data_IF_761015317855
#
_entry.id   IF_761015317855
#
_cell.length_a   1.000
_cell.length_b   1.000
_cell.length_c   1.000
_cell.angle_alpha   90.00
_cell.angle_beta   90.00
_cell.angle_gamma   90.00
#
_symmetry.space_group_name_H-M   'P 1'
#
loop_
_entity.id
_entity.type
_entity.pdbx_description
1 polymer ?
#
# COMPACT_ATOMS: atom_id res chain seq x y z
N UNK A 1 -14.58 -36.77 -0.94
CA UNK A 1 -15.57 -37.81 -1.47
C UNK A 1 -15.68 -38.77 -0.98
N UNK A 2 -16.66 -39.51 -0.85
CA UNK A 2 -16.29 -41.27 -0.45
C UNK A 2 -17.36 -42.15 -1.47
N UNK A 3 -17.63 -41.60 -2.18
CA UNK A 3 -18.60 -42.26 -3.58
C UNK A 3 -17.75 -43.32 -4.37
N UNK A 4 -18.77 -44.64 -3.88
CA UNK A 4 -17.96 -45.61 -4.63
C UNK A 4 -17.39 -46.22 -6.02
N UNK A 5 -18.41 -44.48 -6.81
CA UNK A 5 -17.81 -44.31 -7.65
C UNK A 5 -17.02 -43.67 -8.38
N UNK A 6 -16.14 -42.96 -7.22
CA UNK A 6 -15.55 -41.67 -7.66
C UNK A 6 -13.93 -42.41 -9.06
N UNK A 7 -13.48 -43.49 -8.14
CA UNK A 7 -12.69 -44.45 -9.21
C UNK A 7 -12.51 -44.33 -10.59
N UNK A 8 -14.12 -44.36 -10.92
CA UNK A 8 -14.67 -44.44 -12.50
C UNK A 8 -14.13 -43.38 -13.14
N UNK A 9 -14.59 -42.23 -12.84
CA UNK A 9 -15.14 -40.72 -12.79
C UNK A 9 -13.72 -40.33 -12.52
N UNK A 10 -12.63 -40.18 -11.69
CA UNK A 10 -11.48 -39.58 -11.38
C UNK A 10 -10.48 -39.57 -12.64
N UNK A 11 -10.68 -40.48 -13.90
CA UNK A 11 -9.75 -40.34 -15.28
C UNK A 11 -10.13 -38.88 -16.14
N UNK A 12 -11.88 -39.43 -15.98
CA UNK A 12 -12.61 -38.22 -16.74
C UNK A 12 -12.46 -37.11 -16.53
N UNK A 13 -12.66 -36.69 -15.06
CA UNK A 13 -12.65 -35.27 -14.69
C UNK A 13 -11.16 -34.77 -14.22
N UNK A 14 -10.23 -35.78 -14.72
CA UNK A 14 -9.22 -34.87 -14.63
C UNK A 14 -8.81 -34.38 -16.03
N UNK A 15 -8.90 -35.36 -17.49
CA UNK A 15 -9.01 -35.41 -18.62
C UNK A 15 -9.80 -33.81 -18.87
N UNK A 16 -10.96 -33.39 -18.34
CA UNK A 16 -12.13 -32.63 -18.60
C UNK A 16 -10.99 -31.29 -17.87
N UNK A 17 -10.21 -31.20 -16.65
CA UNK A 17 -9.67 -29.90 -16.00
C UNK A 17 -8.50 -29.91 -16.63
N UNK A 18 -7.87 -30.89 -16.94
CA UNK A 18 -6.45 -30.42 -17.85
C UNK A 18 -6.68 -29.75 -18.93
N UNK A 19 -7.74 -30.30 -19.52
CA UNK A 19 -8.34 -29.76 -20.54
C UNK A 19 -8.96 -28.00 -20.80
N UNK A 20 -9.56 -27.97 -19.74
CA UNK A 20 -9.80 -26.63 -19.32
C UNK A 20 -8.59 -25.94 -19.03
N UNK A 21 -7.82 -26.14 -18.36
CA UNK A 21 -6.44 -25.46 -17.72
C UNK A 21 -6.07 -24.93 -19.11
N UNK A 22 -5.94 -25.90 -20.49
CA UNK A 22 -4.97 -25.92 -21.19
C UNK A 22 -5.74 -24.83 -22.61
N UNK A 23 -7.55 -24.98 -22.57
CA UNK A 23 -8.13 -23.79 -22.63
C UNK A 23 -7.78 -22.47 -22.40
N UNK A 24 -7.90 -22.42 -21.27
CA UNK A 24 -7.24 -21.24 -20.32
C UNK A 24 -6.29 -20.78 -20.57
N UNK A 25 -5.06 -21.23 -21.10
CA UNK A 25 -3.61 -20.64 -21.48
C UNK A 25 -3.86 -20.55 -22.79
N UNK A 26 -4.34 -20.84 -23.89
CA UNK A 26 -4.59 -20.15 -25.25
C UNK A 26 -5.70 -19.53 -25.59
N UNK A 27 -6.53 -19.21 -25.05
CA UNK A 27 -8.12 -18.12 -25.40
C UNK A 27 -7.07 -16.73 -24.89
N UNK A 28 -7.29 -15.77 -25.96
CA UNK A 28 -6.79 -14.93 -26.67
C UNK A 28 -8.48 -13.50 -26.28
N UNK A 29 -9.24 -14.23 -26.48
CA UNK A 29 -10.32 -13.15 -26.60
C UNK A 29 -11.23 -12.74 -25.03
N UNK A 30 -11.18 -11.62 -24.78
CA UNK A 30 -11.36 -11.58 -23.42
C UNK A 30 -12.93 -11.65 -22.68
N UNK A 31 -13.74 -11.79 -23.81
CA UNK A 31 -15.05 -11.93 -23.17
C UNK A 31 -15.50 -13.44 -23.14
N UNK A 32 -14.22 -14.29 -23.71
CA UNK A 32 -14.57 -15.75 -23.61
C UNK A 32 -13.48 -16.32 -22.64
N UNK A 33 -12.16 -15.65 -22.70
CA UNK A 33 -11.20 -16.06 -21.32
C UNK A 33 -12.27 -15.97 -20.23
N UNK A 34 -13.16 -14.49 -20.05
CA UNK A 34 -13.51 -14.09 -18.54
C UNK A 34 -15.01 -15.01 -18.15
N UNK A 35 -15.50 -15.20 -19.28
CA UNK A 35 -16.76 -16.58 -19.25
C UNK A 35 -15.87 -17.93 -18.95
N UNK A 36 -15.20 -18.25 -19.61
CA UNK A 36 -14.02 -19.58 -19.05
C UNK A 36 -13.85 -19.56 -17.69
N UNK A 37 -12.94 -18.88 -17.24
CA UNK A 37 -12.89 -18.29 -16.12
C UNK A 37 -14.00 -18.58 -15.23
N UNK A 38 -14.84 -18.01 -15.26
CA UNK A 38 -16.30 -18.12 -14.34
C UNK A 38 -16.79 -19.46 -14.26
N UNK A 39 -16.73 -20.02 -15.42
CA UNK A 39 -17.25 -21.19 -15.49
C UNK A 39 -15.96 -22.40 -14.94
N UNK A 40 -14.86 -21.87 -14.66
CA UNK A 40 -14.19 -22.58 -14.53
C UNK A 40 -13.58 -22.92 -13.18
N UNK A 41 -13.73 -21.32 -12.37
CA UNK A 41 -14.45 -21.35 -11.00
C UNK A 41 -15.10 -22.49 -10.35
N UNK A 42 -16.11 -22.21 -10.60
CA UNK A 42 -17.14 -23.57 -10.93
C UNK A 42 -16.97 -24.87 -10.12
N UNK A 43 -16.05 -25.11 -10.81
CA UNK A 43 -15.02 -26.47 -11.20
C UNK A 43 -13.61 -26.61 -9.85
N UNK A 44 -13.75 -24.98 -9.12
CA UNK A 44 -12.50 -25.61 -8.07
C UNK A 44 -12.74 -26.45 -7.26
N UNK A 45 -13.86 -27.13 -6.53
CA UNK A 45 -14.52 -28.44 -5.56
C UNK A 45 -13.60 -29.40 -6.52
N UNK A 46 -13.56 -29.94 -7.69
CA UNK A 46 -13.05 -31.13 -8.24
C UNK A 46 -11.08 -30.46 -8.23
N UNK A 47 -10.91 -29.39 -8.66
CA UNK A 47 -9.75 -28.93 -8.86
C UNK A 47 -9.24 -29.29 -7.58
N UNK A 48 -9.26 -29.25 -6.34
CA UNK A 48 -8.28 -28.89 -5.34
C UNK A 48 -8.83 -30.74 -4.80
N UNK A 49 -9.37 -31.36 -5.50
CA UNK A 49 -9.19 -32.98 -5.28
C UNK A 49 -7.31 -33.75 -6.38
N UNK A 50 -6.98 -32.85 -6.86
CA UNK A 50 -5.65 -32.94 -7.98
C UNK A 50 -4.80 -31.62 -7.41
N UNK A 51 -4.04 -31.91 -6.21
CA UNK A 51 -3.25 -30.81 -5.80
C UNK A 51 -2.34 -30.57 -7.12
N UNK A 52 -1.91 -31.04 -7.74
CA UNK A 52 -0.96 -30.74 -8.94
C UNK A 52 -1.90 -30.09 -10.36
N UNK A 53 -2.90 -30.33 -10.35
CA UNK A 53 -4.02 -29.32 -11.24
C UNK A 53 -4.38 -28.20 -10.58
N UNK A 54 -4.71 -28.01 -9.07
CA UNK A 54 -4.84 -26.92 -8.25
C UNK A 54 -3.57 -25.97 -8.39
N UNK A 55 -2.54 -26.35 -8.64
CA UNK A 55 -1.47 -25.54 -8.22
C UNK A 55 -0.91 -25.17 -9.79
N UNK A 56 -0.99 -25.63 -10.54
CA UNK A 56 -1.01 -25.59 -12.04
C UNK A 56 -2.56 -24.58 -12.57
N UNK A 57 -3.69 -24.63 -12.06
CA UNK A 57 -4.63 -23.56 -12.06
C UNK A 57 -4.40 -22.33 -11.77
N UNK A 58 -3.87 -22.29 -10.14
CA UNK A 58 -3.57 -21.09 -10.00
C UNK A 58 -2.32 -20.31 -10.20
N UNK A 59 -1.49 -21.08 -11.19
CA UNK A 59 -0.65 -20.68 -12.18
C UNK A 59 -1.16 -19.74 -13.14
N UNK A 60 -2.02 -20.56 -13.80
CA UNK A 60 -2.62 -20.08 -15.28
C UNK A 60 -3.57 -18.32 -14.62
N UNK A 61 -4.43 -19.01 -13.38
CA UNK A 61 -4.94 -17.55 -13.27
C UNK A 61 -4.12 -16.51 -12.88
N UNK A 62 -3.10 -16.69 -12.06
CA UNK A 62 -1.98 -15.37 -11.65
C UNK A 62 -1.60 -14.74 -12.76
N UNK A 63 -1.52 -15.83 -14.24
CA UNK A 63 -0.79 -15.15 -15.31
C UNK A 63 -1.81 -14.27 -16.11
N UNK A 64 -3.32 -15.00 -15.63
CA UNK A 64 -4.73 -13.92 -16.04
C UNK A 64 -4.70 -12.43 -15.94
N UNK A 65 -4.53 -12.56 -14.45
CA UNK A 65 -4.27 -11.41 -13.38
C UNK A 65 -3.26 -10.56 -13.47
N UNK A 66 -2.23 -10.90 -13.81
CA UNK A 66 -1.15 -10.17 -14.01
C UNK A 66 -0.35 -9.71 -15.26
N UNK A 67 -1.52 -10.33 -16.31
CA UNK A 67 -0.87 -9.91 -17.78
C UNK A 67 -1.11 -8.53 -18.19
N UNK A 68 -0.31 -7.68 -18.71
CA UNK A 68 -0.78 -6.71 -19.25
C UNK A 68 -1.66 -6.68 -20.25
N UNK A 69 -1.79 -7.41 -20.94
CA UNK A 69 -2.68 -7.95 -21.98
C UNK A 69 -4.39 -7.77 -21.80
N UNK A 70 -4.62 -8.39 -20.36
CA UNK A 70 -5.52 -8.58 -20.24
C UNK A 70 -6.64 -7.65 -19.80
N UNK A 71 -7.94 -7.62 -19.88
CA UNK A 71 -8.95 -6.54 -19.63
C UNK A 71 -8.73 -6.80 -17.87
N UNK A 72 -9.76 -5.45 -17.56
CA UNK A 72 -10.09 -5.60 -15.98
C UNK A 72 -11.13 -6.95 -15.74
N UNK A 73 -11.84 -6.86 -16.07
CA UNK A 73 -12.92 -7.93 -16.22
C UNK A 73 -12.08 -9.49 -15.86
N UNK A 74 -11.04 -9.75 -16.68
CA UNK A 74 -10.25 -10.79 -16.68
C UNK A 74 -9.95 -10.70 -15.08
N UNK A 75 -8.75 -9.37 -15.12
CA UNK A 75 -8.38 -9.40 -14.11
C UNK A 75 -8.90 -9.91 -12.46
N UNK A 76 -10.68 -9.45 -12.32
CA UNK A 76 -11.36 -9.68 -11.30
C UNK A 76 -11.91 -10.64 -11.33
N UNK A 77 -12.17 -11.03 -12.65
CA UNK A 77 -12.79 -12.87 -12.31
C UNK A 77 -11.77 -13.66 -12.62
N UNK A 78 -9.82 -13.65 -12.50
CA UNK A 78 -9.55 -14.52 -12.42
C UNK A 78 -8.67 -14.24 -10.82
N UNK A 79 -9.05 -13.14 -10.42
CA UNK A 79 -8.87 -12.91 -8.83
C UNK A 79 -9.97 -13.76 -8.05
N UNK A 80 -11.11 -13.48 -8.59
CA UNK A 80 -12.36 -14.00 -7.50
C UNK A 80 -12.20 -15.35 -7.89
N UNK A 81 -11.97 -16.18 -8.79
CA UNK A 81 -11.38 -17.38 -8.90
C UNK A 81 -10.15 -18.19 -7.88
N UNK A 82 -9.08 -17.26 -7.67
CA UNK A 82 -7.89 -17.35 -6.98
C UNK A 82 -8.44 -17.49 -5.67
N UNK A 83 -9.47 -16.93 -4.71
CA UNK A 83 -10.60 -15.97 -3.68
C UNK A 83 -10.71 -17.61 -3.54
N UNK A 84 -11.87 -18.29 -4.79
CA UNK A 84 -12.43 -19.32 -4.62
C UNK A 84 -11.31 -20.63 -4.04
N UNK A 85 -10.59 -20.72 -4.73
CA UNK A 85 -9.64 -21.77 -4.48
C UNK A 85 -8.89 -21.69 -3.43
N UNK A 86 -8.96 -20.00 -2.69
CA UNK A 86 -8.16 -19.95 -1.54
C UNK A 86 -9.12 -20.36 -0.13
N UNK A 87 -10.78 -20.46 -0.30
CA UNK A 87 -11.44 -20.53 0.63
C UNK A 87 -11.77 -22.01 0.36
N UNK A 88 -11.75 -22.76 -0.26
CA UNK A 88 -12.58 -24.19 -1.15
C UNK A 88 -11.78 -25.24 -0.28
N UNK A 89 -12.86 -26.05 0.89
CA UNK A 89 -11.92 -26.95 1.77
C UNK A 89 -11.16 -28.42 1.11
N UNK A 90 -10.40 -28.35 1.45
CA UNK A 90 -9.73 -29.59 0.52
C UNK A 90 -10.25 -31.30 1.38
N UNK A 91 -10.47 -31.82 0.37
CA UNK A 91 -10.77 -33.27 1.23
C UNK A 91 -9.51 -33.92 1.41
N UNK A 92 -10.08 -34.74 2.95
CA UNK A 92 -8.62 -35.22 3.50
C UNK A 92 -8.81 -36.55 2.94
N UNK A 93 -7.87 -37.08 2.45
CA UNK A 93 -7.43 -38.18 1.50
C UNK A 93 -5.69 -38.79 1.42
N UNK A 94 -6.25 -40.06 0.73
CA UNK A 94 -4.88 -40.71 0.67
C UNK A 94 -3.33 -40.11 -0.12
N UNK A 95 -3.51 -39.23 -0.77
CA UNK A 95 -3.06 -38.65 -2.00
C UNK A 95 -2.86 -37.23 -1.78
N UNK A 96 -3.75 -36.61 -0.82
CA UNK A 96 -4.17 -34.76 -0.44
C UNK A 96 -3.73 -34.62 1.13
N UNK A 97 -2.66 -33.73 1.50
CA UNK A 97 -2.69 -33.11 2.53
C UNK A 97 -3.78 -31.78 2.42
N UNK A 98 -4.12 -32.09 3.96
CA UNK A 98 -5.29 -31.88 4.56
C UNK A 98 -5.28 -30.18 4.51
N UNK A 99 -4.13 -29.74 3.69
CA UNK A 99 -3.32 -28.28 3.68
C UNK A 99 -4.03 -27.60 2.70
N UNK A 100 -5.08 -26.44 2.78
CA UNK A 100 -5.43 -25.93 2.33
C UNK A 100 -4.71 -24.86 1.29
N UNK A 101 -5.15 -24.01 0.22
CA UNK A 101 -4.57 -23.14 -1.23
C UNK A 101 -4.24 -22.27 -0.05
N UNK A 102 -4.76 -21.73 0.68
CA UNK A 102 -4.73 -20.28 1.04
C UNK A 102 -3.22 -19.80 1.27
N UNK A 103 -2.58 -20.66 2.26
CA UNK A 103 -1.32 -19.85 2.20
C UNK A 103 -0.49 -20.38 0.83
N UNK A 104 -0.48 -21.26 0.02
CA UNK A 104 0.30 -20.84 -1.26
C UNK A 104 -0.47 -19.65 -1.90
N UNK A 105 -2.18 -19.26 -2.00
CA UNK A 105 -2.46 -18.38 -2.86
C UNK A 105 -2.16 -17.01 -2.23
N UNK A 106 -2.04 -16.72 -0.73
CA UNK A 106 -1.26 -15.14 -0.01
C UNK A 106 -0.31 -15.08 -0.54
N UNK A 107 0.69 -15.96 -0.43
CA UNK A 107 2.21 -15.70 -0.96
C UNK A 107 2.16 -15.77 -2.38
N UNK A 108 1.45 -16.49 -3.38
CA UNK A 108 1.79 -16.19 -4.63
C UNK A 108 0.86 -15.36 -5.71
N UNK A 109 0.25 -14.56 -4.94
CA UNK A 109 -0.49 -13.52 -5.38
C UNK A 109 0.09 -11.81 -4.43
N UNK A 110 0.99 -12.01 -3.70
CA UNK A 110 1.79 -11.20 -3.20
C UNK A 110 2.88 -10.94 -4.16
N UNK A 111 3.48 -11.97 -4.62
CA UNK A 111 5.29 -12.46 -5.13
C UNK A 111 4.80 -11.79 -6.69
N UNK A 112 3.05 -12.66 -7.05
CA UNK A 112 3.39 -12.12 -8.61
C UNK A 112 2.93 -10.66 -8.78
N UNK A 113 2.15 -9.62 -7.52
CA UNK A 113 2.55 -8.88 -6.91
C UNK A 113 3.42 -7.46 -7.49
N UNK A 114 3.95 -7.96 -6.36
CA UNK A 114 5.59 -7.30 -6.65
C UNK A 114 6.76 -7.46 -7.94
N UNK A 115 6.02 -8.53 -8.49
CA UNK A 115 7.03 -9.31 -9.64
C UNK A 115 6.54 -8.05 -11.05
N UNK A 116 5.09 -7.60 -10.85
CA UNK A 116 4.27 -6.61 -12.12
C UNK A 116 4.71 -4.63 -11.83
N UNK A 117 4.99 -4.84 -10.08
CA UNK A 117 5.58 -2.77 -9.85
C UNK A 117 6.79 -2.65 -10.25
N UNK A 118 7.59 -3.02 -11.03
CA UNK A 118 8.82 -3.12 -11.27
C UNK A 118 8.68 -1.67 -12.09
N UNK A 119 7.74 -1.35 -13.15
CA UNK A 119 7.77 -0.30 -14.19
C UNK A 119 6.20 0.46 -13.57
N UNK A 120 6.50 1.79 -12.71
CA UNK A 120 4.90 2.29 -12.62
C UNK A 120 5.12 3.96 -13.91
N UNK A 121 4.17 3.67 -14.34
CA UNK A 121 3.92 5.22 -15.28
C UNK A 121 2.63 5.37 -14.95
N UNK A 122 1.82 6.38 -15.81
CA UNK A 122 0.52 6.65 -15.98
C UNK A 122 -0.38 5.47 -16.83
N UNK A 123 -0.21 4.80 -17.58
CA UNK A 123 -0.85 3.63 -18.06
C UNK A 123 -0.59 2.73 -17.00
N UNK A 124 0.15 1.98 -16.24
CA UNK A 124 0.07 1.09 -15.32
C UNK A 124 -0.25 0.97 -13.83
N UNK A 125 -0.28 2.37 -13.44
CA UNK A 125 -0.26 2.76 -12.40
C UNK A 125 -1.74 2.57 -11.79
N UNK A 126 -2.93 2.28 -12.83
CA UNK A 126 -4.57 1.84 -12.32
C UNK A 126 -4.27 0.59 -12.53
N UNK A 127 -3.80 -0.25 -13.22
CA UNK A 127 -3.84 -1.69 -12.92
C UNK A 127 -3.04 -2.12 -12.03
N UNK A 128 -2.19 -1.43 -11.54
CA UNK A 128 -1.30 -1.90 -10.14
C UNK A 128 -2.08 -1.67 -8.93
N UNK A 129 -3.14 -0.48 -8.79
CA UNK A 129 -3.58 0.14 -7.54
C UNK A 129 -5.06 -1.04 -7.64
N UNK A 130 -5.41 -1.69 -8.74
CA UNK A 130 -6.30 -2.46 -8.95
C UNK A 130 -5.80 -4.10 -8.57
N UNK A 131 -4.82 -4.20 -9.06
CA UNK A 131 -4.46 -5.72 -8.47
C UNK A 131 -3.95 -5.54 -7.06
N UNK A 132 -3.64 -3.87 -6.61
CA UNK A 132 -3.26 -4.12 -5.24
C UNK A 132 -4.53 -3.94 -4.13
N UNK A 133 -5.40 -3.33 -4.58
CA UNK A 133 -6.73 -3.51 -4.29
C UNK A 133 -7.62 -5.12 -3.73
N UNK A 134 -7.65 -5.63 -4.99
CA UNK A 134 -7.91 -6.84 -5.01
C UNK A 134 -7.02 -8.06 -4.01
N UNK A 135 -5.69 -7.75 -4.33
CA UNK A 135 -5.04 -8.79 -3.36
C UNK A 135 -4.61 -8.42 -2.21
N UNK A 136 -4.86 -7.25 -1.22
CA UNK A 136 -5.38 -6.94 -0.17
C UNK A 136 -6.82 -7.67 0.47
N UNK A 137 -8.05 -7.70 -0.60
CA UNK A 137 -9.14 -8.53 -0.20
C UNK A 137 -8.75 -9.84 0.63
N UNK A 138 -7.70 -10.56 -0.16
CA UNK A 138 -7.58 -12.14 0.09
C UNK A 138 -7.26 -12.29 1.32
N UNK A 139 -6.41 -11.02 2.00
CA UNK A 139 -5.65 -10.98 3.58
C UNK A 139 -6.90 -11.42 4.53
N UNK A 140 -7.85 -10.63 3.91
CA UNK A 140 -9.05 -10.32 5.12
C UNK A 140 -9.77 -12.08 5.61
N UNK A 141 -9.06 -13.27 4.71
CA UNK A 141 -9.82 -14.83 4.47
C UNK A 141 -9.07 -15.43 6.23
N UNK A 142 -8.05 -15.02 6.34
CA UNK A 142 -7.33 -15.93 7.83
C UNK A 142 -6.56 -15.29 8.62
N UNK A 143 -6.84 -14.30 9.69
CA UNK A 143 -5.60 -13.12 9.82
C UNK A 143 -4.61 -13.93 10.45
N UNK A 144 -4.19 -15.11 11.17
CA UNK A 144 -3.73 -15.68 11.23
C UNK A 144 -2.57 -15.83 10.52
N UNK A 145 -3.18 -16.52 8.92
CA UNK A 145 -2.01 -16.37 8.40
C UNK A 145 -1.39 -15.19 7.48
N UNK A 146 -2.35 -14.19 7.10
CA UNK A 146 -2.29 -13.21 6.61
C UNK A 146 -0.90 -12.51 7.74
N UNK A 147 -1.30 -12.44 8.84
CA UNK A 147 0.01 -11.93 10.14
C UNK A 147 1.43 -13.01 9.95
N UNK A 148 1.43 -13.95 9.70
CA UNK A 148 2.58 -15.17 9.84
C UNK A 148 3.09 -14.32 8.15
N UNK A 149 2.39 -14.22 6.76
CA UNK A 149 2.84 -14.00 6.15
C UNK A 149 3.68 -12.55 5.84
N UNK A 150 2.56 -11.17 6.53
CA UNK A 150 3.03 -10.15 6.86
C UNK A 150 4.13 -9.77 7.60
N UNK A 151 4.41 -10.91 8.41
CA UNK A 151 5.68 -10.46 9.46
C UNK A 151 6.80 -10.81 8.25
N UNK A 152 7.01 -11.92 7.89
CA UNK A 152 8.14 -12.53 6.86
C UNK A 152 8.00 -11.25 5.89
N UNK A 153 7.30 -10.56 5.00
CA UNK A 153 7.72 -9.63 3.67
C UNK A 153 8.04 -8.64 4.42
N UNK A 154 7.33 -7.52 5.97
CA UNK A 154 7.68 -6.75 6.53
C UNK A 154 9.21 -7.05 7.10
N UNK A 155 9.48 -8.09 7.28
CA UNK A 155 10.85 -8.18 7.90
C UNK A 155 12.08 -8.43 6.79
N UNK A 156 11.33 -8.86 5.42
CA UNK A 156 12.25 -8.34 4.20
C UNK A 156 12.66 -7.23 3.70
N UNK A 157 11.52 -6.24 3.51
CA UNK A 157 11.82 -4.99 4.05
C UNK A 157 12.74 -4.23 4.59
N UNK A 158 12.86 -4.73 6.01
CA UNK A 158 13.82 -3.88 7.08
C UNK A 158 14.88 -4.17 6.61
N UNK A 159 15.26 -5.95 6.17
CA UNK A 159 16.22 -6.18 6.15
C UNK A 159 16.93 -5.45 4.82
N UNK A 160 16.50 -5.23 3.63
CA UNK A 160 16.96 -4.82 2.64
C UNK A 160 17.39 -3.19 3.09
N UNK A 161 16.47 -2.08 4.17
CA UNK A 161 16.89 -1.44 4.11
C UNK A 161 17.75 -1.23 5.33
N UNK A 162 18.19 -2.05 5.91
CA UNK A 162 19.73 -2.19 6.93
C UNK A 162 20.74 -2.22 6.55
N UNK A 163 20.61 -3.15 5.14
CA UNK A 163 21.34 -3.15 4.46
C UNK A 163 21.69 -1.80 3.90
N UNK A 164 21.34 -1.45 3.15
CA UNK A 164 20.96 0.19 2.68
C UNK A 164 21.88 0.84 3.79
N UNK A 165 21.27 1.18 5.08
CA UNK A 165 21.76 1.99 5.74
C UNK A 165 23.27 1.95 6.29
N UNK A 166 23.75 0.52 6.37
CA UNK A 166 25.08 -0.21 6.79
C UNK A 166 26.02 -0.14 5.82
N UNK A 167 25.62 -0.68 4.64
CA UNK A 167 26.64 -0.52 3.31
C UNK A 167 26.96 0.48 2.85
N UNK A 168 25.90 1.64 2.52
CA UNK A 168 25.50 2.72 1.95
C UNK A 168 26.29 2.31 0.77
N UNK A 169 26.01 1.47 -0.13
CA UNK A 169 26.52 1.18 -1.60
C UNK A 169 25.02 1.63 -2.08
N UNK A 170 25.55 1.84 -3.86
CA UNK A 170 24.39 2.54 -4.61
C UNK A 170 23.78 1.73 -5.08
N UNK A 171 23.85 -0.21 -5.20
CA UNK A 171 23.43 -1.12 -5.40
C UNK A 171 22.30 -1.30 -4.34
N UNK A 172 22.64 -1.56 -2.78
CA UNK A 172 21.86 -1.61 -1.64
C UNK A 172 20.36 -0.54 -1.43
N UNK A 173 21.32 0.64 -2.04
CA UNK A 173 20.29 2.16 -1.57
C UNK A 173 19.09 1.81 -2.84
N UNK A 174 19.62 0.86 -4.18
CA UNK A 174 18.64 0.60 -5.09
C UNK A 174 17.41 -0.58 -4.84
N UNK A 175 18.04 -0.96 -3.75
CA UNK A 175 16.93 -2.31 -3.51
C UNK A 175 15.87 -1.71 -2.77
N UNK A 176 15.84 -0.43 -1.86
CA UNK A 176 15.10 0.29 -1.51
C UNK A 176 14.36 1.35 -2.04
N UNK A 177 15.48 2.17 -2.56
CA UNK A 177 14.71 3.36 -3.47
C UNK A 177 14.17 2.71 -4.88
N UNK A 178 13.42 1.96 -4.95
CA UNK A 178 12.49 1.39 -6.56
C UNK A 178 10.94 1.42 -6.28
N UNK A 179 10.00 1.44 -7.44
CA UNK A 179 8.79 1.10 -7.37
C UNK A 179 8.20 0.12 -6.87
N UNK A 180 9.29 -1.27 -6.90
CA UNK A 180 8.31 -2.44 -6.26
C UNK A 180 8.83 -2.20 -4.69
N UNK A 181 9.75 -1.96 -3.87
CA UNK A 181 9.96 -1.44 -2.78
C UNK A 181 8.60 -0.67 -2.20
N UNK A 182 8.93 0.28 -3.11
CA UNK A 182 7.40 1.76 -2.86
C UNK A 182 5.84 0.27 -2.69
N UNK A 183 5.39 0.27 -3.11
CA UNK A 183 4.62 -1.16 -4.18
C UNK A 183 4.27 -1.63 -2.89
N UNK A 184 5.45 -2.51 -1.66
CA UNK A 184 5.24 -3.55 -1.26
C UNK A 184 4.89 -2.67 0.16
N UNK A 185 5.54 -1.40 0.37
CA UNK A 185 5.00 -0.61 1.70
C UNK A 185 3.77 -0.01 1.79
N UNK A 186 2.70 0.14 0.56
CA UNK A 186 1.85 0.90 0.02
C UNK A 186 0.65 -0.62 0.49
N UNK A 187 0.88 -1.51 -0.20
CA UNK A 187 0.67 -2.95 0.28
C UNK A 187 -0.06 -3.47 1.46
N UNK A 188 1.63 -3.22 1.96
CA UNK A 188 0.93 -3.95 3.57
C UNK A 188 0.31 -2.73 3.99
N UNK A 189 0.52 -1.51 3.75
CA UNK A 189 -0.11 -0.53 4.75
C UNK A 189 -1.65 -0.71 4.52
N UNK A 190 -2.06 -1.17 2.81
CA UNK A 190 -3.76 -1.26 2.30
C UNK A 190 -3.86 -2.56 3.64
N UNK A 191 -3.08 -3.64 3.55
CA UNK A 191 -3.72 -4.85 4.60
C UNK A 191 -4.28 -4.54 6.02
N UNK A 192 -2.91 -3.58 6.16
CA UNK A 192 -2.82 -3.20 7.49
C UNK A 192 -4.52 -1.98 8.08
N UNK A 193 -4.58 -1.45 7.01
CA UNK A 193 -5.81 0.04 6.83
C UNK A 193 -7.17 -0.81 7.06
N UNK A 194 -7.14 -2.07 6.34
CA UNK A 194 -7.88 -2.58 5.83
C UNK A 194 -8.75 -3.82 7.04
N UNK A 195 -7.07 -4.34 7.91
CA UNK A 195 -7.67 -5.13 9.02
C UNK A 195 -6.69 -4.75 10.12
N UNK A 196 -6.08 -3.85 10.46
CA UNK A 196 -5.34 -3.80 11.71
C UNK A 196 -6.74 -3.21 12.69
N UNK A 197 -7.56 -2.42 12.03
CA UNK A 197 -8.69 -1.81 13.39
C UNK A 197 -8.93 -2.88 14.00
N UNK A 198 -9.78 -2.69 14.84
CA UNK A 198 -10.40 -3.43 15.99
C UNK A 198 -11.14 -4.23 15.11
N UNK A 199 -11.95 -5.70 15.32
CA UNK A 199 -12.63 -6.25 14.98
C UNK A 199 -13.58 -7.10 15.63
N UNK A 200 -15.08 -7.56 15.52
CA UNK A 200 -16.03 -8.21 16.09
C UNK A 200 -15.62 -9.84 15.99
N UNK A 201 -15.57 -10.16 16.98
CA UNK A 201 -15.56 -11.94 16.59
C UNK A 201 -17.18 -12.75 16.02
N UNK A 202 -16.91 -13.94 16.73
CA UNK A 202 -18.01 -14.94 16.41
C UNK A 202 -19.29 -14.29 17.50
N UNK A 203 -19.01 -13.79 18.80
CA UNK A 203 -19.63 -13.49 20.06
C UNK A 203 -20.10 -12.30 19.52
N UNK A 204 -19.70 -11.35 19.04
CA UNK A 204 -19.98 -10.29 18.79
C UNK A 204 -18.89 -9.33 19.96
N UNK A 205 -18.12 -9.82 20.37
CA UNK A 205 -17.02 -9.19 21.34
C UNK A 205 -15.99 -8.32 20.23
N UNK A 206 -15.81 -7.03 20.65
CA UNK A 206 -14.39 -6.33 19.72
C UNK A 206 -13.05 -7.12 20.37
N UNK A 207 -12.33 -7.54 19.37
CA UNK A 207 -11.23 -8.50 19.51
C UNK A 207 -9.98 -7.61 19.02
N UNK A 208 -8.97 -7.34 19.49
CA UNK A 208 -8.06 -6.47 18.55
C UNK A 208 -7.14 -7.58 17.35
N UNK A 209 -7.13 -6.72 16.16
CA UNK A 209 -6.54 -7.78 14.83
C UNK A 209 -5.18 -8.09 15.53
N UNK A 210 -4.58 -9.08 15.18
CA UNK A 210 -3.32 -9.61 15.18
C UNK A 210 -2.27 -8.57 14.36
N UNK A 211 -2.60 -8.36 13.17
CA UNK A 211 -2.39 -7.90 12.26
C UNK A 211 -1.60 -5.99 13.15
N UNK A 212 -2.49 -5.56 13.62
CA UNK A 212 -2.56 -4.55 14.73
C UNK A 212 -0.89 -3.97 14.71
N UNK A 213 -0.55 -5.31 15.74
CA UNK A 213 0.96 -5.19 15.94
C UNK A 213 2.13 -4.82 14.83
N UNK A 214 1.57 -5.13 13.36
CA UNK A 214 2.51 -4.92 12.66
C UNK A 214 2.70 -3.86 12.11
N UNK A 215 1.71 -2.41 12.57
CA UNK A 215 2.02 -1.21 12.59
C UNK A 215 2.96 -0.53 12.97
N UNK A 216 3.65 -0.61 13.82
CA UNK A 216 4.56 -0.30 14.44
C UNK A 216 5.88 -0.65 13.50
N UNK A 217 6.06 -1.87 13.23
CA UNK A 217 7.67 -2.54 12.76
C UNK A 217 7.30 -1.80 10.94
N UNK A 218 6.14 -1.54 10.15
CA UNK A 218 5.67 -1.10 9.27
C UNK A 218 6.24 0.16 8.89
N UNK A 219 6.03 1.18 10.03
CA UNK A 219 5.92 2.61 9.90
C UNK A 219 7.03 2.90 10.32
N UNK A 220 8.48 1.90 10.92
CA UNK A 220 9.67 1.97 11.12
C UNK A 220 10.33 1.95 10.40
N UNK A 221 10.20 0.69 8.76
CA UNK A 221 10.52 0.62 7.56
C UNK A 221 10.14 2.05 6.81
N UNK A 222 8.82 1.86 6.40
CA UNK A 222 8.56 3.53 6.21
C UNK A 222 9.43 4.58 6.73
N UNK A 223 9.48 5.16 7.90
CA UNK A 223 9.92 6.09 8.56
C UNK A 223 12.00 5.98 8.15
N UNK A 224 12.51 4.50 8.24
CA UNK A 224 14.26 4.70 7.84
C UNK A 224 13.90 4.78 5.74
N UNK A 225 13.33 4.32 5.16
CA UNK A 225 13.28 4.51 3.79
C UNK A 225 12.99 6.17 3.31
N UNK A 226 12.39 7.35 4.07
CA UNK A 226 12.36 8.01 4.10
C UNK A 226 13.35 8.77 4.71
N UNK A 227 14.57 8.33 4.80
CA UNK A 227 16.20 8.92 5.96
C UNK A 227 16.80 8.56 5.10
N UNK A 228 16.89 7.53 4.45
CA UNK A 228 17.89 6.41 3.86
C UNK A 228 18.58 7.55 3.36
N UNK A 229 18.29 8.79 2.23
CA UNK A 229 19.19 9.49 0.94
C UNK A 229 18.33 10.59 1.45
N UNK A 230 19.08 11.82 2.46
CA UNK A 230 18.30 13.21 2.79
C UNK A 230 18.50 13.76 1.50
N UNK A 231 18.05 14.10 0.24
CA UNK A 231 18.43 14.90 -1.01
C UNK A 231 16.61 15.02 -1.48
N UNK A 232 17.42 16.62 -2.04
CA UNK A 232 16.07 16.96 -3.14
C UNK A 232 15.37 16.08 -3.99
N UNK A 233 16.11 15.09 -4.65
CA UNK A 233 15.67 14.54 -5.77
C UNK A 233 14.72 13.84 -5.29
N UNK A 234 15.06 12.84 -3.70
CA UNK A 234 14.09 11.80 -3.81
C UNK A 234 12.79 12.10 -2.64
N UNK A 235 12.32 14.11 -2.91
CA UNK A 235 11.25 14.29 -2.71
C UNK A 235 9.48 13.28 -2.82
N UNK A 236 9.64 13.35 -4.35
CA UNK A 236 8.60 12.67 -4.62
C UNK A 236 8.32 11.15 -3.70
N UNK A 237 9.51 10.18 -3.60
CA UNK A 237 9.34 8.91 -3.08
C UNK A 237 9.44 9.30 -1.41
N UNK A 238 9.75 10.74 -0.72
CA UNK A 238 9.10 10.67 0.38
C UNK A 238 7.74 10.89 0.91
N UNK A 239 6.86 11.82 -0.22
CA UNK A 239 5.43 12.17 -0.35
C UNK A 239 4.49 10.73 -0.33
N UNK A 240 5.57 9.42 -1.63
CA UNK A 240 4.40 8.68 -1.66
C UNK A 240 4.34 7.92 -0.25
N UNK A 241 5.90 7.99 0.58
CA UNK A 241 5.92 7.12 2.08
C UNK A 241 4.84 7.77 3.02
N UNK A 242 4.88 9.05 3.09
CA UNK A 242 4.06 10.09 3.56
C UNK A 242 2.79 10.08 3.56
N UNK A 243 2.02 9.36 2.28
CA UNK A 243 0.76 9.70 2.11
C UNK A 243 0.15 8.28 2.87
N UNK A 244 0.93 7.05 2.39
CA UNK A 244 0.61 5.89 3.01
C UNK A 244 0.95 5.82 4.84
N UNK A 245 1.54 6.24 5.26
CA UNK A 245 1.64 6.61 6.64
C UNK A 245 0.43 7.69 6.94
N UNK A 246 0.20 8.71 6.46
CA UNK A 246 -0.87 9.14 6.77
C UNK A 246 -2.11 8.46 6.37
N UNK A 247 -2.50 7.52 5.71
CA UNK A 247 -3.39 6.44 5.87
C UNK A 247 -3.17 5.55 7.25
N UNK A 248 -2.48 5.17 7.22
CA UNK A 248 -1.98 4.19 8.90
C UNK A 248 -2.61 5.15 9.63
N UNK A 249 -2.23 6.18 9.78
CA UNK A 249 -2.80 7.06 10.71
C UNK A 249 -4.37 7.10 11.21
N UNK A 250 -5.16 7.49 10.03
CA UNK A 250 -6.33 7.74 9.68
C UNK A 250 -7.04 6.20 10.17
N UNK A 251 -6.41 4.92 9.80
CA UNK A 251 -7.29 3.58 9.73
C UNK A 251 -7.03 2.72 11.32
N UNK A 252 -6.05 3.34 11.42
CA UNK A 252 -5.68 2.53 13.02
C UNK A 252 -5.22 3.18 14.10
N UNK A 253 -5.70 4.55 14.10
CA UNK A 253 -5.18 5.06 15.04
C UNK A 253 -4.05 5.58 16.09
N UNK A 254 -3.42 4.95 15.18
CA UNK A 254 -2.02 4.57 15.91
C UNK A 254 -1.20 6.14 15.67
N UNK A 255 -0.71 7.01 16.61
CA UNK A 255 0.08 8.50 16.32
C UNK A 255 1.48 8.00 15.63
N UNK A 256 1.62 8.64 14.93
CA UNK A 256 2.78 8.88 14.26
C UNK A 256 3.16 10.29 13.85
N UNK A 257 4.45 10.51 14.35
CA UNK A 257 4.96 12.41 14.29
C UNK A 257 5.29 12.37 13.13
N UNK A 258 4.66 12.44 12.00
CA UNK A 258 4.66 13.05 10.62
C UNK A 258 5.39 14.01 9.87
N UNK A 259 4.76 14.91 11.10
CA UNK A 259 5.16 16.53 10.14
C UNK A 259 6.50 16.62 10.57
N UNK A 260 7.10 15.90 11.47
CA UNK A 260 8.74 16.62 11.90
C UNK A 260 9.70 16.26 9.85
N UNK A 261 9.03 15.34 9.44
CA UNK A 261 9.37 15.14 8.17
C UNK A 261 9.44 15.93 6.86
N UNK A 262 7.84 16.66 7.03
CA UNK A 262 7.29 17.59 6.10
C UNK A 262 8.06 18.52 6.50
N UNK A 263 8.46 18.83 7.53
CA UNK A 263 9.22 20.30 8.17
C UNK A 263 10.55 20.38 7.29
N UNK A 264 11.12 19.21 7.96
CA UNK A 264 12.98 18.76 7.17
C UNK A 264 12.88 19.21 5.51
N UNK A 265 11.82 18.91 4.68
CA UNK A 265 11.56 19.44 3.48
C UNK A 265 10.95 21.14 3.39
N UNK A 266 10.42 21.35 4.02
CA UNK A 266 10.87 23.15 4.30
C UNK A 266 11.85 23.71 5.00
N UNK A 267 12.38 23.49 5.70
CA UNK A 267 13.95 23.53 5.99
C UNK A 267 14.69 23.39 5.64
N UNK A 268 14.89 22.34 4.11
CA UNK A 268 15.71 21.98 3.23
C UNK A 268 16.36 23.37 1.98
N UNK A 269 17.27 23.27 1.60
CA UNK A 269 17.82 24.22 0.72
C UNK A 269 17.02 24.69 -0.60
N UNK A 270 16.27 23.37 -0.77
CA UNK A 270 15.49 23.60 -2.43
C UNK A 270 14.43 24.77 -1.37
N UNK A 271 14.21 24.59 -0.69
CA UNK A 271 12.79 25.37 -0.47
C UNK A 271 12.94 27.05 0.31
N UNK A 272 14.30 27.11 0.44
CA UNK A 272 14.84 28.28 1.56
C UNK A 272 15.27 28.95 0.03
N UNK A 273 16.26 28.31 -1.40
CA UNK A 273 16.61 29.10 -2.37
C UNK A 273 15.67 30.20 -2.93
N UNK A 274 16.13 30.78 -3.93
CA UNK A 274 15.84 31.73 -5.01
C UNK A 274 15.58 30.87 -6.08
N UNK A 275 14.49 30.30 -6.76
CA UNK A 275 14.13 29.43 -7.95
C UNK A 275 14.79 30.15 -8.68
N UNK A 276 15.36 29.80 -10.08
CA UNK A 276 16.04 29.70 -11.15
C UNK A 276 14.53 29.87 -12.17
N UNK A 277 15.05 30.83 -13.17
CA UNK A 277 13.89 31.76 -13.79
C UNK A 277 13.17 30.83 -15.31
N UNK A 278 14.15 29.87 -14.94
CA UNK A 278 13.34 28.57 -15.97
C UNK A 278 12.18 28.13 -15.99
N UNK A 279 11.09 27.89 -16.68
CA UNK A 279 10.43 27.41 -17.10
C UNK A 279 10.39 25.70 -16.93
N UNK A 280 9.82 25.21 -15.84
CA UNK A 280 9.90 23.49 -15.45
C UNK A 280 8.98 23.09 -16.30
N UNK A 281 9.27 21.63 -16.54
CA UNK A 281 8.15 20.44 -17.27
C UNK A 281 7.15 20.06 -16.11
N UNK A 282 6.10 20.14 -16.00
CA UNK A 282 4.97 19.77 -14.99
C UNK A 282 5.30 18.39 -14.71
N UNK A 283 5.74 18.23 -13.15
CA UNK A 283 5.98 16.49 -12.56
C UNK A 283 4.65 16.05 -12.19
N UNK A 284 4.68 14.61 -12.46
CA UNK A 284 3.49 13.78 -12.17
C UNK A 284 3.54 13.18 -10.74
N UNK A 285 3.50 13.76 -9.73
CA UNK A 285 3.92 13.32 -8.68
C UNK A 285 3.11 11.78 -7.94
N UNK A 286 2.30 11.35 -8.97
CA UNK A 286 1.79 9.77 -8.69
C UNK A 286 3.03 8.80 -9.23
N UNK A 287 3.87 9.13 -10.31
CA UNK A 287 4.48 8.41 -11.44
C UNK A 287 5.97 7.96 -11.33
N UNK A 288 6.38 9.53 -9.98
CA UNK A 288 8.02 9.74 -9.93
C UNK A 288 8.67 9.38 -8.78
N UNK A 289 9.56 8.59 -9.01
CA UNK A 289 10.11 8.39 -7.48
C UNK A 289 11.74 9.47 -7.28
N UNK A 290 12.03 9.45 -8.29
CA UNK A 290 13.54 10.97 -8.30
C UNK A 290 13.17 11.50 -9.35
N UNK A 291 13.72 12.71 -9.39
CA UNK A 291 13.81 13.92 -10.24
C UNK A 291 15.48 14.04 -10.44
N UNK A 292 16.02 14.73 -11.66
CA UNK A 292 17.38 14.96 -11.94
C UNK A 292 17.64 16.09 -10.87
N UNK A 293 18.98 16.09 -10.97
CA UNK A 293 19.34 17.15 -10.39
C UNK A 293 19.24 18.56 -11.04
N UNK A 294 18.94 18.60 -12.49
CA UNK A 294 18.70 20.12 -13.07
C UNK A 294 17.59 20.27 -12.50
N UNK A 295 16.55 19.63 -12.22
CA UNK A 295 15.36 20.62 -12.16
C UNK A 295 14.88 21.02 -10.39
N UNK A 296 15.52 20.55 -9.73
CA UNK A 296 15.17 20.99 -8.60
C UNK A 296 15.73 22.16 -8.12
N UNK A 297 15.82 22.93 -8.75
CA UNK A 297 16.65 24.03 -8.54
C UNK A 297 15.45 25.21 -9.47
N UNK A 298 14.82 24.55 -10.37
CA UNK A 298 13.77 25.30 -11.01
C UNK A 298 12.59 25.79 -9.92
N UNK A 299 11.91 27.05 -10.67
CA UNK A 299 10.44 27.54 -9.93
C UNK A 299 9.47 26.10 -9.73
N UNK A 300 9.12 25.99 -10.78
CA UNK A 300 7.65 25.00 -10.47
C UNK A 300 7.67 23.72 -9.95
N UNK A 301 9.45 23.05 -9.67
CA UNK A 301 9.61 21.80 -9.14
C UNK A 301 9.21 22.54 -7.64
N UNK A 302 10.17 23.81 -7.06
CA UNK A 302 10.02 24.68 -5.52
C UNK A 302 8.74 24.53 -5.63
N UNK A 303 7.64 25.44 -6.23
CA UNK A 303 6.08 25.69 -5.81
C UNK A 303 5.66 24.03 -5.85
N UNK A 304 5.97 23.41 -6.68
CA UNK A 304 5.31 21.97 -5.98
C UNK A 304 5.48 21.32 -5.06
N UNK A 305 6.84 21.02 -4.67
CA UNK A 305 6.98 20.64 -3.22
C UNK A 305 6.43 21.19 -1.97
N UNK A 306 6.09 22.65 -2.48
CA UNK A 306 5.44 23.23 -0.71
C UNK A 306 3.80 23.04 -1.38
N UNK A 307 3.52 22.98 -2.37
CA UNK A 307 1.78 22.82 -2.66
C UNK A 307 1.85 20.83 -1.70
N UNK A 308 2.90 20.44 -2.07
CA UNK A 308 2.58 18.82 -1.29
C UNK A 308 3.26 18.82 -0.10
N UNK A 309 3.76 20.04 0.77
CA UNK A 309 3.93 19.84 1.88
C UNK A 309 2.74 20.41 2.54
N UNK A 310 2.26 21.13 1.99
CA UNK A 310 0.72 22.07 2.68
C UNK A 310 -0.25 20.98 2.36
N UNK A 311 -0.07 20.02 1.65
CA UNK A 311 -1.12 18.82 1.14
C UNK A 311 -0.93 17.90 2.63
N UNK A 312 0.33 17.79 2.73
CA UNK A 312 0.64 16.37 3.75
C UNK A 312 0.69 16.78 4.55
N UNK A 313 0.75 17.74 4.94
CA UNK A 313 0.42 18.51 6.62
C UNK A 313 -1.08 18.48 6.89
N UNK A 314 -1.86 19.31 6.18
CA UNK A 314 -3.24 19.20 5.87
C UNK A 314 -4.25 18.08 6.49
N UNK A 315 -4.04 16.66 5.71
CA UNK A 315 -4.31 15.53 5.37
C UNK A 315 -3.82 14.80 7.23
N UNK A 316 -2.61 15.69 7.22
CA UNK A 316 -2.39 14.71 8.53
C UNK A 316 -2.86 15.37 10.03
N UNK A 317 -2.75 16.93 9.87
CA UNK A 317 -3.28 17.36 10.79
C UNK A 317 -5.05 17.41 10.84
N UNK A 318 -5.88 17.02 10.16
CA UNK A 318 -7.04 16.61 9.86
C UNK A 318 -7.27 15.63 10.92
N UNK A 319 -6.59 14.42 11.28
CA UNK A 319 -7.20 13.29 11.96
C UNK A 319 -7.24 13.78 13.46
N UNK A 320 -6.32 14.89 13.93
CA UNK A 320 -6.24 15.79 15.25
C UNK A 320 -6.93 16.57 15.59
N UNK A 321 -8.04 17.10 14.85
CA UNK A 321 -8.68 18.33 15.21
C UNK A 321 -9.67 18.33 16.23
N UNK A 322 -10.12 17.11 16.28
CA UNK A 322 -10.84 16.86 17.46
C UNK A 322 -10.14 16.41 18.98
N UNK A 323 -8.83 16.16 18.72
CA UNK A 323 -8.06 15.72 19.82
C UNK A 323 -7.58 16.67 20.80
N UNK A 324 -8.52 16.26 21.97
CA UNK A 324 -7.81 17.38 23.33
C UNK A 324 -6.46 17.96 23.59
N UNK A 325 -5.33 17.14 22.41
CA UNK A 325 -3.21 17.44 22.39
C UNK A 325 -3.43 17.92 21.31
N UNK A 326 -4.66 18.49 20.46
CA UNK A 326 -4.18 19.22 19.29
C UNK A 326 -3.49 20.09 19.20
N UNK A 327 -3.75 21.62 20.24
CA UNK A 327 -2.96 22.91 20.12
C UNK A 327 -1.24 22.06 20.43
N UNK A 328 -1.37 21.69 21.31
CA UNK A 328 0.25 21.06 21.49
C UNK A 328 1.11 20.66 20.84
N UNK A 329 0.07 19.99 19.88
CA UNK A 329 0.95 19.07 18.50
C UNK A 329 1.39 19.94 17.71
N UNK A 330 0.77 20.77 17.37
CA UNK A 330 0.66 22.36 16.24
C UNK A 330 1.61 23.45 16.34
N UNK A 331 1.52 23.81 17.81
CA UNK A 331 2.33 25.14 18.00
C UNK A 331 3.59 25.16 17.86
N UNK A 332 4.25 24.08 17.87
CA UNK A 332 5.90 23.93 17.18
C UNK A 332 6.15 24.27 15.98
N UNK A 333 4.61 23.40 15.23
CA UNK A 333 4.88 23.39 13.53
C UNK A 333 4.39 24.57 13.09
N UNK A 334 3.49 25.26 13.70
CA UNK A 334 3.51 26.49 13.30
C UNK A 334 4.39 27.84 13.20
N UNK A 335 4.88 27.42 14.33
CA UNK A 335 5.78 28.49 14.68
C UNK A 335 6.83 28.09 13.52
N UNK A 336 7.46 26.95 13.10
CA UNK A 336 7.95 26.60 12.25
C UNK A 336 7.82 27.02 10.81
N UNK A 337 6.92 27.04 10.97
CA UNK A 337 6.18 26.79 9.13
C UNK A 337 6.33 28.98 8.96
N UNK A 338 6.15 29.72 10.09
CA UNK A 338 5.59 30.68 10.20
C UNK A 338 7.03 31.79 10.28
N UNK A 339 7.89 30.68 10.60
CA UNK A 339 10.06 30.81 10.21
C UNK A 339 10.11 31.25 8.79
N UNK A 340 9.37 30.08 8.45
CA UNK A 340 9.83 29.31 6.51
C UNK A 340 9.25 30.57 5.62
N UNK A 341 7.92 30.79 6.31
CA UNK A 341 7.36 31.53 5.81
C UNK A 341 7.97 32.80 5.44
N UNK A 342 8.57 33.55 6.72
CA UNK A 342 9.42 34.67 6.34
C UNK A 342 10.55 34.57 5.83
N UNK A 343 11.97 33.80 5.89
CA UNK A 343 13.26 33.13 4.87
C UNK A 343 12.75 33.08 3.64
N UNK A 344 11.85 32.17 3.31
CA UNK A 344 11.36 31.58 1.69
C UNK A 344 11.54 32.74 0.66
N UNK A 345 11.61 32.38 -0.27
CA UNK A 345 11.66 33.66 -1.56
C UNK A 345 10.74 33.21 -2.18
N UNK A 346 10.15 31.97 -2.61
CA UNK A 346 8.59 31.24 -3.68
C UNK A 346 7.65 32.67 -3.05
N UNK A 347 6.80 32.54 -4.09
CA UNK A 347 5.66 33.51 -3.52
C UNK A 347 4.08 32.78 -3.70
N UNK A 348 4.29 31.53 -4.54
CA UNK A 348 2.87 30.84 -4.56
C UNK A 348 3.10 30.20 -3.94
N UNK A 349 3.86 28.95 -3.52
CA UNK A 349 3.64 28.42 -2.07
C UNK A 349 3.93 28.77 -0.88
N UNK A 350 4.07 30.06 -0.84
CA UNK A 350 3.76 30.98 0.58
C UNK A 350 2.55 31.10 0.80
N UNK A 351 1.26 31.08 -0.08
CA UNK A 351 0.27 31.45 -0.16
C UNK A 351 -0.44 30.21 0.55
N UNK A 352 -0.23 28.98 -0.23
CA UNK A 352 -0.86 28.07 0.11
C UNK A 352 -0.35 27.77 1.81
N UNK A 353 0.71 27.80 2.01
CA UNK A 353 1.32 27.24 3.42
C UNK A 353 0.98 28.44 4.39
N UNK A 354 0.60 29.70 4.06
CA UNK A 354 -0.08 30.82 4.80
C UNK A 354 -1.46 30.31 5.15
N UNK A 355 -1.97 29.67 4.73
CA UNK A 355 -3.74 29.51 4.38
C UNK A 355 -3.66 28.45 5.34
N UNK A 356 -2.99 27.57 5.41
CA UNK A 356 -2.86 26.48 6.00
C UNK A 356 -2.37 26.93 7.79
N UNK A 357 -2.11 27.54 7.99
CA UNK A 357 -1.58 28.20 9.08
C UNK A 357 -2.45 29.06 9.59
N UNK A 358 -3.27 29.58 8.77
CA UNK A 358 -4.03 30.40 9.20
C UNK A 358 -5.65 29.22 10.17
N UNK A 359 -5.49 28.52 9.16
CA UNK A 359 -6.98 26.96 9.36
C UNK A 359 -6.48 25.95 10.46
N UNK A 360 -4.92 26.32 10.54
CA UNK A 360 -4.45 25.30 11.82
C UNK A 360 -4.55 26.41 13.20
N UNK A 361 -4.41 27.60 13.31
CA UNK A 361 -4.75 28.24 14.13
C UNK A 361 -6.22 28.48 14.66
N UNK A 362 -6.95 28.84 13.97
CA UNK A 362 -8.48 28.92 14.07
C UNK A 362 -9.00 27.55 14.64
N UNK A 363 -8.19 26.66 13.91
CA UNK A 363 -8.45 24.71 15.27
C UNK A 363 -8.38 25.18 16.45
N UNK A 364 -6.97 25.49 16.33
CA UNK A 364 -6.22 25.43 17.61
C UNK A 364 -7.43 25.96 18.77
N UNK A 365 -7.44 27.55 18.32
CA UNK A 365 -8.10 28.39 19.38
C UNK A 365 -9.42 27.57 19.78
N UNK A 366 -10.30 27.04 19.21
CA UNK A 366 -11.57 26.66 18.65
C UNK A 366 -11.66 25.05 19.91
N UNK A 367 -10.43 24.20 19.83
CA UNK A 367 -10.02 23.20 20.47
C UNK A 367 -9.56 23.98 22.29
N UNK A 368 -8.91 25.44 22.37
CA UNK A 368 -8.79 25.75 23.50
C UNK A 368 -9.72 26.16 24.37
N UNK A 369 -10.59 26.99 22.97
CA UNK A 369 -12.02 27.08 23.80
C UNK A 369 -12.82 26.27 24.36
N UNK A 370 -13.45 25.16 23.74
CA UNK A 370 -14.02 24.56 24.37
C UNK A 370 -13.23 23.60 25.54
N UNK A 371 -11.93 23.68 25.79
CA UNK A 371 -11.49 22.42 26.68
C UNK A 371 -11.92 23.62 27.82
N UNK A 372 -11.39 25.08 28.17
CA UNK A 372 -12.02 25.79 28.72
C UNK A 372 -13.39 26.27 28.80
N UNK A 373 -14.20 25.56 28.56
CA UNK A 373 -15.68 25.39 28.33
C UNK A 373 -15.97 24.47 28.92
N UNK A 374 -15.66 22.98 28.90
CA UNK A 374 -15.65 21.89 29.29
C UNK A 374 -15.50 21.37 30.50
N UNK A 375 -14.46 22.34 30.71
CA UNK A 375 -13.39 21.78 32.06
C UNK A 375 -13.32 23.08 32.90
N UNK A 376 -14.45 23.78 33.16
CA UNK A 376 -13.76 24.84 34.69
C UNK A 376 -13.31 24.24 35.84
N UNK A 377 -12.06 24.37 35.81
CA UNK A 377 -11.58 24.43 37.27
C UNK A 377 -10.88 23.33 37.70
N UNK A 378 -9.49 22.66 36.94
CA UNK A 378 -8.61 21.75 37.24
C UNK A 378 -7.27 22.57 36.58
N UNK A 379 -7.02 22.94 37.57
CA UNK A 379 -5.29 23.13 37.45
C UNK A 379 -5.16 23.71 38.44
#
# INVERSE_FOLDING_TARGET
MKSGRWSFYKSYVKSYLTNLIHLLRNLTDADMLRLTVKEAEKCTILLVCFDRLAKEYLKTLLNLWSSSMSSDSVRIQAFLAIKSLAITSVPSGKESKAQGYLDICLKNVYLTFVKHCKNTNPHTLPVINLMRNLATQLYGINMTLSYQQAFVYIRQLAIHLRAAMKNRTVKDQNMVYNWQYIHCIDFWADVLNAYGGPMKDEEGDEVESPLKSLVYPLTQVAIGTIQLIPTAQYYPLRFHVLRCLTSLVHNTNTYIPLSVYVIEVLQGAVAMEKAKKTGGVPLDWDTVLKVHKKIIHGRMYQDDVLDQCAKALKNYYKEYYENVAFPEMVDADIVAIRRFLKHSKSLKGKEKLHNLVKELEIKQKQVREERGTKFPGRL
#
